data_IF_666332908974
#
_entry.id   IF_666332908974
#
_cell.length_a   1.000
_cell.length_b   1.000
_cell.length_c   1.000
_cell.angle_alpha   90.00
_cell.angle_beta   90.00
_cell.angle_gamma   90.00
#
_symmetry.space_group_name_H-M   'P 1'
#
loop_
_entity.id
_entity.type
_entity.pdbx_description
1 polymer ?
#
# COMPACT_ATOMS: atom_id res chain seq x y z
N UNK A 1 -8.81 -6.35 31.41
CA UNK A 1 -7.41 -5.12 31.48
C UNK A 1 -6.28 -5.52 30.95
N UNK A 2 -6.04 -7.00 30.35
CA UNK A 2 -4.92 -7.63 29.54
C UNK A 2 -5.33 -7.53 28.45
N UNK A 3 -6.28 -8.03 28.01
CA UNK A 3 -7.06 -7.96 26.46
C UNK A 3 -7.06 -5.94 26.17
N UNK A 4 -7.31 -5.20 26.90
CA UNK A 4 -7.31 -3.69 26.43
C UNK A 4 -5.71 -3.34 25.88
N UNK A 5 -4.87 -4.11 27.29
CA UNK A 5 -3.49 -3.76 26.81
C UNK A 5 -2.72 -4.43 25.67
N UNK A 6 -3.62 -5.21 25.00
CA UNK A 6 -2.98 -6.19 24.18
C UNK A 6 -3.01 -5.34 22.99
N UNK A 7 -4.65 -4.87 22.87
CA UNK A 7 -5.20 -3.98 21.93
C UNK A 7 -4.55 -2.51 21.32
N UNK A 8 -4.11 -2.31 22.79
CA UNK A 8 -3.67 -1.08 22.70
C UNK A 8 -2.05 -1.34 22.01
N UNK A 9 -1.24 -1.86 22.39
CA UNK A 9 -0.17 -2.57 22.24
C UNK A 9 -0.03 -2.72 20.71
N UNK A 10 -0.68 -3.47 20.48
CA UNK A 10 -1.03 -3.59 18.74
C UNK A 10 -1.43 -2.75 17.69
N UNK A 11 -1.77 -1.93 18.38
CA UNK A 11 -2.39 -0.88 18.10
C UNK A 11 -1.29 0.56 17.68
N UNK A 12 -0.11 0.47 18.73
CA UNK A 12 1.09 1.19 19.04
C UNK A 12 2.24 0.40 17.92
N UNK A 13 1.97 -0.65 17.59
CA UNK A 13 2.67 -1.08 16.43
C UNK A 13 2.80 -0.86 15.12
N UNK A 14 1.08 -0.59 14.82
CA UNK A 14 0.46 0.60 13.63
C UNK A 14 0.66 1.23 13.65
N UNK A 15 0.75 2.34 14.99
CA UNK A 15 0.73 3.75 14.64
C UNK A 15 2.01 4.38 15.71
N UNK A 16 3.15 5.06 15.45
CA UNK A 16 3.81 5.51 16.22
C UNK A 16 3.08 6.47 17.04
N UNK A 17 3.48 6.20 18.62
CA UNK A 17 2.64 7.40 19.48
C UNK A 17 3.02 9.25 19.14
N UNK A 18 4.27 9.24 19.01
CA UNK A 18 4.38 10.56 18.98
C UNK A 18 3.49 11.12 17.63
N UNK A 19 3.35 10.31 16.41
CA UNK A 19 2.68 11.34 15.14
C UNK A 19 0.78 11.00 15.64
N UNK A 20 0.40 10.22 16.55
CA UNK A 20 -1.21 10.52 17.25
C UNK A 20 -1.05 11.83 17.85
N UNK A 21 0.34 12.17 18.71
CA UNK A 21 -0.22 13.50 19.15
C UNK A 21 0.23 14.72 18.37
N UNK A 22 1.00 14.42 17.13
CA UNK A 22 1.49 15.51 16.72
C UNK A 22 1.24 15.79 15.64
N UNK A 23 0.52 14.88 15.19
CA UNK A 23 -0.28 14.59 13.70
C UNK A 23 -1.76 15.48 13.76
N UNK A 24 -2.24 16.15 15.05
CA UNK A 24 -3.32 16.76 14.97
C UNK A 24 -3.43 18.09 14.59
N UNK A 25 -2.17 18.63 14.34
CA UNK A 25 -2.03 19.86 14.00
C UNK A 25 -1.21 20.25 12.91
N UNK A 26 -0.70 19.28 11.87
CA UNK A 26 -0.38 19.36 11.03
C UNK A 26 -1.03 19.27 9.95
N UNK A 27 -1.27 19.55 8.25
CA UNK A 27 -2.20 19.37 7.33
C UNK A 27 -2.15 17.95 7.29
N UNK A 28 -2.52 17.16 7.80
CA UNK A 28 -3.07 15.84 7.58
C UNK A 28 -4.25 15.73 6.10
N UNK A 29 -2.78 15.65 5.21
CA UNK A 29 -2.86 14.86 3.95
C UNK A 29 -3.62 14.17 4.34
N UNK A 30 -5.08 14.01 4.17
CA UNK A 30 -5.84 12.49 4.38
C UNK A 30 -4.98 11.29 3.41
N UNK A 31 -3.77 11.06 4.34
CA UNK A 31 -3.46 9.77 3.98
C UNK A 31 -4.44 8.96 3.36
N UNK A 32 -4.70 8.95 1.75
CA UNK A 32 -6.06 8.28 1.33
C UNK A 32 -6.81 7.53 2.23
N UNK A 33 -8.02 8.61 2.29
CA UNK A 33 -8.99 7.90 3.74
C UNK A 33 -9.43 6.80 2.93
N UNK A 34 -9.87 5.38 3.57
CA UNK A 34 -9.87 4.42 3.03
C UNK A 34 -11.21 4.45 2.84
N UNK A 35 -11.27 3.84 1.35
CA UNK A 35 -12.78 4.24 0.78
C UNK A 35 -13.75 3.59 1.85
N UNK A 36 -15.29 4.01 1.66
CA UNK A 36 -16.13 3.36 2.51
C UNK A 36 -16.38 2.06 1.97
N UNK A 37 -16.90 1.42 2.92
CA UNK A 37 -17.38 -0.20 2.67
C UNK A 37 -16.35 -1.14 2.19
N UNK A 38 -14.79 -0.48 2.50
CA UNK A 38 -13.94 -1.98 1.52
C UNK A 38 -12.74 -1.77 2.59
N UNK A 39 -12.33 -2.95 3.49
CA UNK A 39 -11.19 -3.44 3.88
C UNK A 39 -9.83 -2.99 3.48
N UNK A 40 -8.73 -2.86 4.04
CA UNK A 40 -7.49 -2.44 3.98
C UNK A 40 -6.89 -3.09 3.10
N UNK A 41 -7.45 -4.44 2.97
CA UNK A 41 -6.72 -5.79 1.56
C UNK A 41 -7.73 -5.38 0.95
N UNK A 42 -8.73 -5.20 0.19
CA UNK A 42 -9.73 -4.54 -0.85
C UNK A 42 -9.55 -3.26 -1.38
N UNK A 43 -8.99 -2.68 -0.71
CA UNK A 43 -8.20 -1.05 -0.71
C UNK A 43 -6.61 -1.39 -1.35
N UNK A 44 -5.80 -1.99 -0.75
CA UNK A 44 -4.39 -2.71 -1.31
C UNK A 44 -4.67 -3.12 -3.16
N UNK A 45 -5.47 -4.01 -2.92
CA UNK A 45 -6.06 -4.64 -4.39
C UNK A 45 -6.15 -3.84 -5.12
N UNK A 46 -7.02 -2.69 -4.98
CA UNK A 46 -7.46 -1.68 -5.70
C UNK A 46 -6.50 -0.97 -6.85
N UNK A 47 -5.67 -0.37 -5.72
CA UNK A 47 -4.54 0.29 -5.61
C UNK A 47 -3.58 -0.44 -6.35
N UNK A 48 -3.11 -1.56 -6.46
CA UNK A 48 -1.78 -2.03 -6.45
C UNK A 48 -1.72 -3.35 -7.61
N UNK A 49 -2.69 -4.00 -7.17
CA UNK A 49 -2.76 -4.98 -8.12
C UNK A 49 -3.40 -5.24 -9.57
N UNK A 50 -2.63 -5.31 -10.44
CA UNK A 50 -3.72 -5.15 -12.16
C UNK A 50 -3.01 -6.30 -12.99
N UNK A 51 -3.39 -7.13 -13.30
CA UNK A 51 -2.49 -7.42 -14.20
C UNK A 51 -2.34 -7.30 -15.66
N UNK A 52 -1.07 -7.55 -16.26
CA UNK A 52 -0.31 -7.09 -17.39
C UNK A 52 -0.88 -7.42 -18.63
N UNK A 53 -0.87 -6.72 -20.31
CA UNK A 53 -0.44 -5.45 -20.14
C UNK A 53 -1.13 -3.77 -19.44
N UNK A 54 -0.37 -3.38 -19.37
CA UNK A 54 -1.13 -2.02 -17.88
C UNK A 54 -0.96 -0.88 -18.96
N UNK A 55 -1.86 -0.24 -18.72
CA UNK A 55 -1.61 1.09 -19.27
C UNK A 55 -2.49 2.12 -18.31
N UNK A 56 -1.62 3.04 -17.29
CA UNK A 56 -1.53 3.29 -16.55
C UNK A 56 -2.77 4.38 -16.40
N UNK A 57 -3.16 5.32 -17.63
CA UNK A 57 -4.56 6.02 -17.68
C UNK A 57 -5.51 5.42 -17.27
N UNK A 58 -5.61 4.07 -17.96
CA UNK A 58 -6.45 2.93 -17.90
C UNK A 58 -6.92 2.49 -16.57
N UNK A 59 -5.50 2.00 -15.56
CA UNK A 59 -5.77 1.49 -14.84
C UNK A 59 -5.74 2.82 -13.27
N UNK A 60 -5.26 4.04 -13.52
CA UNK A 60 -5.24 4.73 -12.46
C UNK A 60 -6.87 5.08 -12.75
N UNK A 61 -7.67 5.16 -13.63
CA UNK A 61 -9.28 5.47 -13.61
C UNK A 61 -9.61 4.87 -12.44
N UNK A 62 -9.78 3.75 -12.29
CA UNK A 62 -10.43 3.25 -10.84
C UNK A 62 -10.19 3.63 -9.65
N UNK A 63 -8.35 3.61 -9.83
CA UNK A 63 -7.60 4.67 -8.14
C UNK A 63 -8.31 5.83 -8.06
N UNK A 64 -8.22 6.92 -9.16
CA UNK A 64 -8.79 8.29 -8.71
C UNK A 64 -10.29 8.28 -8.52
N UNK A 65 -10.65 7.36 -9.25
CA UNK A 65 -12.52 7.19 -9.04
C UNK A 65 -13.01 7.15 -7.69
N UNK A 66 -12.02 6.31 -6.84
CA UNK A 66 -12.66 6.16 -5.32
C UNK A 66 -12.34 7.15 -4.72
N UNK A 67 -10.95 7.67 -5.07
CA UNK A 67 -10.37 8.97 -3.79
C UNK A 67 -10.52 10.05 -4.58
N UNK A 68 -11.15 10.35 -5.83
CA UNK A 68 -12.43 11.75 -6.45
C UNK A 68 -10.93 12.68 -6.41
N UNK A 69 -9.53 12.34 -6.90
CA UNK A 69 -8.81 13.07 -7.01
C UNK A 69 -7.78 12.65 -8.00
N UNK A 70 -6.82 12.94 -9.06
CA UNK A 70 -5.28 12.54 -9.60
C UNK A 70 -4.34 11.79 -8.87
N UNK A 71 -4.41 10.88 -8.18
CA UNK A 71 -3.02 10.51 -7.29
C UNK A 71 -1.68 10.60 -8.26
N UNK A 72 -0.77 11.50 -7.36
CA UNK A 72 0.51 12.04 -7.72
C UNK A 72 1.18 10.77 -8.41
N UNK A 73 1.49 9.41 -8.04
CA UNK A 73 2.51 8.65 -8.35
C UNK A 73 1.45 7.29 -7.55
N UNK A 74 1.32 6.46 -8.27
CA UNK A 74 1.21 4.85 -8.31
C UNK A 74 1.78 3.72 -8.83
N UNK A 75 2.02 2.58 -7.50
CA UNK A 75 3.24 1.23 -8.64
C UNK A 75 1.70 0.48 -8.47
N UNK A 76 1.82 -0.30 -9.63
CA UNK A 76 1.35 -2.16 -9.79
C UNK A 76 1.83 -2.90 -9.72
N UNK A 77 1.61 -3.76 -9.27
CA UNK A 77 2.34 -5.29 -9.65
C UNK A 77 0.92 -6.13 -9.81
N UNK A 78 1.81 -6.89 -11.14
CA UNK A 78 1.13 -7.57 -12.14
C UNK A 78 0.33 -9.01 -11.71
N UNK A 79 0.75 -9.39 -10.41
CA UNK A 79 0.04 -10.39 -10.11
C UNK A 79 -0.10 -10.56 -8.02
N UNK A 80 -0.91 -11.15 -7.79
CA UNK A 80 -0.91 -11.38 -6.35
C UNK A 80 -0.33 -12.45 -5.64
N UNK A 81 -0.24 -13.39 -6.19
CA UNK A 81 1.27 -14.15 -5.94
C UNK A 81 2.10 -13.83 -5.66
N UNK A 82 2.91 -12.51 -5.88
CA UNK A 82 4.32 -12.05 -5.97
C UNK A 82 3.98 -11.21 -4.03
N UNK A 83 2.71 -10.66 -3.90
CA UNK A 83 2.09 -10.43 -2.78
C UNK A 83 2.29 -11.50 -1.78
N UNK A 84 1.70 -12.35 -2.05
CA UNK A 84 1.71 -14.34 -1.20
C UNK A 84 3.15 -14.38 -1.06
N UNK A 85 3.69 -14.43 -1.81
CA UNK A 85 5.38 -14.58 -1.57
C UNK A 85 6.24 -13.95 -0.52
N UNK A 86 5.72 -12.79 -0.71
CA UNK A 86 6.68 -11.44 0.22
C UNK A 86 6.09 -11.98 1.85
N UNK A 87 4.29 -12.26 1.72
CA UNK A 87 4.32 -12.05 3.10
C UNK A 87 4.86 -13.49 3.93
N UNK A 88 5.52 -14.69 3.17
CA UNK A 88 6.15 -16.17 3.71
C UNK A 88 7.41 -15.46 4.13
N UNK A 89 7.83 -14.66 4.13
CA UNK A 89 8.99 -13.90 4.59
C UNK A 89 9.26 -13.25 5.51
N UNK A 90 10.60 -12.98 6.51
CA UNK A 90 10.48 -12.70 7.99
C UNK A 90 10.17 -10.93 7.72
N UNK A 91 9.68 -10.46 8.70
CA UNK A 91 9.71 -8.86 8.59
C UNK A 91 11.14 -7.91 8.68
N UNK A 92 10.68 -6.80 7.57
CA UNK A 92 11.31 -6.32 7.73
C UNK A 92 11.02 -5.04 8.50
N UNK A 93 12.17 -3.73 8.36
CA UNK A 93 11.74 -2.43 8.95
C UNK A 93 11.17 -1.56 7.87
N UNK A 94 9.86 -1.08 7.84
CA UNK A 94 9.68 0.11 6.77
C UNK A 94 10.09 1.37 6.93
N UNK A 95 9.68 2.25 5.59
CA UNK A 95 10.27 3.40 5.49
C UNK A 95 9.83 4.38 6.62
N UNK A 96 8.74 4.35 7.07
CA UNK A 96 8.73 4.85 8.87
C UNK A 96 8.75 4.47 9.67
N UNK A 97 9.81 3.49 9.73
CA UNK A 97 10.80 2.88 10.90
C UNK A 97 9.76 1.68 12.02
N UNK A 98 8.58 1.79 11.59
CA UNK A 98 8.03 0.65 12.44
C UNK A 98 8.29 -1.14 11.25
N UNK A 99 8.18 -1.79 12.36
CA UNK A 99 8.79 -3.44 11.67
C UNK A 99 7.49 -4.41 11.80
N UNK A 100 6.69 -3.66 10.38
CA UNK A 100 5.77 -4.83 10.23
C UNK A 100 5.56 -4.72 8.26
N UNK A 101 6.85 -4.86 7.47
CA UNK A 101 7.13 -4.91 6.38
C UNK A 101 7.47 -5.84 6.07
N UNK A 102 7.43 -6.28 4.58
CA UNK A 102 7.66 -7.83 3.85
C UNK A 102 8.47 -7.36 2.50
N UNK A 103 9.84 -8.21 2.22
CA UNK A 103 10.42 -7.47 1.19
C UNK A 103 9.71 -8.65 -0.10
N UNK A 104 9.36 -8.49 -1.12
CA UNK A 104 9.45 -9.60 -2.17
C UNK A 104 10.45 -10.67 -2.09
N UNK A 105 10.50 -11.39 -2.60
CA UNK A 105 11.66 -12.43 -2.35
C UNK A 105 12.57 -12.36 -3.80
N UNK A 106 12.41 -11.90 -5.01
CA UNK A 106 12.90 -11.67 -5.86
C UNK A 106 12.48 -10.50 -6.47
N UNK A 107 13.14 -9.81 -7.91
CA UNK A 107 12.75 -8.16 -8.54
C UNK A 107 11.37 -9.01 -9.03
N UNK A 108 10.65 -7.86 -9.27
CA UNK A 108 9.51 -8.24 -10.35
C UNK A 108 8.80 -7.14 -11.38
N UNK A 109 8.41 -7.63 -12.49
CA UNK A 109 7.87 -6.79 -13.32
C UNK A 109 7.23 -5.60 -12.44
N UNK A 110 7.11 -4.12 -12.00
CA UNK A 110 5.60 -3.19 -11.41
C UNK A 110 5.89 -2.35 -12.80
N UNK A 111 4.38 -1.69 -12.39
CA UNK A 111 4.30 -0.28 -12.85
C UNK A 111 4.08 0.42 -13.07
N UNK A 112 4.94 1.55 -12.75
CA UNK A 112 4.51 3.30 -12.29
C UNK A 112 3.98 3.87 -13.12
N UNK A 113 2.97 4.39 -12.28
CA UNK A 113 2.31 5.69 -12.85
C UNK A 113 2.77 6.69 -12.30
N UNK A 114 3.10 7.88 -13.27
CA UNK A 114 3.53 8.81 -12.78
C UNK A 114 2.23 9.98 -13.25
N UNK A 115 1.45 11.31 -12.53
CA UNK A 115 0.28 11.98 -12.76
C UNK A 115 1.42 13.01 -13.78
N UNK A 116 0.54 13.30 -14.57
CA UNK A 116 1.21 14.68 -15.79
C UNK A 116 0.69 16.05 -14.93
N UNK A 117 0.66 17.08 -15.67
CA UNK A 117 -0.03 18.08 -15.05
C UNK A 117 -1.72 18.30 -15.35
N UNK A 118 -2.40 17.38 -14.91
CA UNK A 118 -3.81 17.59 -14.96
C UNK A 118 -4.39 17.45 -13.85
N UNK A 119 -6.03 17.76 -13.82
CA UNK A 119 -6.51 17.76 -12.78
C UNK A 119 -8.18 16.77 -12.96
N UNK A 120 -8.54 16.08 -11.82
CA UNK A 120 -9.75 15.34 -11.80
C UNK A 120 -10.63 15.88 -12.72
N UNK A 121 -11.84 15.73 -12.87
CA UNK A 121 -11.69 14.24 -13.61
C UNK A 121 -10.08 13.68 -14.72
N UNK A 122 -9.97 14.52 -15.30
CA UNK A 122 -9.24 14.43 -16.94
C UNK A 122 -7.16 13.92 -15.86
N UNK A 123 -7.17 12.50 -15.29
CA UNK A 123 -5.76 12.42 -15.11
C UNK A 123 -5.19 11.97 -15.91
N UNK A 124 -3.64 12.36 -15.92
CA UNK A 124 -3.23 11.66 -17.75
C UNK A 124 -1.83 10.80 -16.62
N UNK A 125 -1.06 9.91 -16.80
CA UNK A 125 -0.50 9.34 -16.14
C UNK A 125 0.80 8.96 -17.09
N UNK A 126 1.78 8.91 -16.59
CA UNK A 126 3.07 8.22 -17.69
C UNK A 126 3.36 7.17 -16.61
N UNK A 127 3.67 6.25 -17.66
CA UNK A 127 4.17 4.84 -17.86
C UNK A 127 5.42 5.24 -17.17
N UNK A 128 5.76 3.95 -16.67
CA UNK A 128 7.08 3.18 -16.72
C UNK A 128 7.19 1.92 -16.03
N UNK A 129 8.15 0.97 -16.61
CA UNK A 129 8.00 -0.63 -16.30
C UNK A 129 9.16 -0.84 -15.45
N UNK A 130 9.73 -0.71 -14.24
CA UNK A 130 10.93 -1.00 -13.46
C UNK A 130 10.90 -2.63 -13.19
N UNK A 131 11.93 -3.25 -13.18
CA UNK A 131 11.89 -4.43 -12.72
C UNK A 131 13.29 -4.52 -11.04
N UNK A 132 11.72 -4.22 -10.32
CA UNK A 132 12.75 -4.19 -8.89
C UNK A 132 12.14 -5.43 -7.79
N UNK A 133 12.48 -4.86 -6.55
CA UNK A 133 12.12 -5.90 -5.18
C UNK A 133 10.68 -4.70 -4.68
N UNK A 134 10.19 -4.99 -4.16
CA UNK A 134 8.93 -4.33 -3.30
C UNK A 134 8.90 -4.53 -2.36
N UNK A 135 8.71 -3.37 -1.39
CA UNK A 135 8.34 -3.81 0.14
C UNK A 135 6.92 -3.50 0.38
N UNK A 136 6.12 -3.62 1.15
CA UNK A 136 4.52 -3.77 1.21
C UNK A 136 4.39 -3.50 3.00
N UNK A 137 4.04 -3.13 3.21
CA UNK A 137 3.53 -2.94 5.03
C UNK A 137 2.20 -4.18 5.19
N UNK A 138 2.25 -4.56 6.32
CA UNK A 138 0.94 -5.96 6.27
C UNK A 138 0.39 -5.23 8.07
N UNK A 139 -0.44 -5.96 8.19
CA UNK A 139 -1.23 -6.07 9.59
C UNK A 139 -1.97 -7.50 9.51
N UNK A 140 -2.18 -8.16 11.04
CA UNK A 140 -3.09 -8.91 11.15
C UNK A 140 -4.43 -8.51 10.39
N UNK A 141 -4.97 -10.03 10.01
CA UNK A 141 -6.25 -10.38 9.33
C UNK A 141 -7.33 -9.93 9.94
N UNK A 142 -8.41 -8.64 9.18
CA UNK A 142 -9.69 -8.69 10.15
C UNK A 142 -10.87 -9.78 9.44
N UNK A 143 -11.92 -9.73 10.08
CA UNK A 143 -13.22 -10.65 9.62
C UNK A 143 -13.25 -10.79 8.35
N UNK A 144 -13.33 -9.68 7.91
CA UNK A 144 -13.62 -9.06 6.27
C UNK A 144 -12.87 -9.46 5.45
N UNK A 145 -11.36 -9.68 5.72
CA UNK A 145 -10.29 -10.07 4.66
C UNK A 145 -10.57 -11.55 3.98
N UNK A 146 -9.68 -11.50 2.68
CA UNK A 146 -9.17 -12.81 2.29
C UNK A 146 -8.56 -14.01 3.76
N UNK A 147 -8.74 -15.09 3.18
CA UNK A 147 -7.96 -16.12 4.94
C UNK A 147 -6.48 -15.82 4.48
N UNK A 148 -5.76 -14.72 4.39
CA UNK A 148 -4.52 -14.84 4.66
C UNK A 148 -3.90 -14.76 6.54
N UNK A 149 -2.83 -14.78 6.80
CA UNK A 149 -2.86 -14.46 7.72
C UNK A 149 -2.21 -13.28 8.35
N UNK A 150 -1.86 -12.61 7.64
CA UNK A 150 -0.92 -11.09 7.53
C UNK A 150 -1.69 -10.33 5.86
N UNK A 151 -2.57 -8.99 6.51
CA UNK A 151 -3.07 -8.39 5.08
C UNK A 151 -1.91 -7.50 5.03
N UNK A 152 -1.86 -7.27 3.12
CA UNK A 152 -1.27 -6.29 2.70
C UNK A 152 -1.85 -4.62 2.74
N UNK A 153 -1.76 -3.27 3.61
CA UNK A 153 -2.07 -2.20 3.84
C UNK A 153 -1.75 -1.32 2.80
N UNK A 154 -0.27 -1.17 2.43
CA UNK A 154 -0.05 -0.10 1.09
C UNK A 154 1.78 -1.00 0.32
N UNK A 155 2.05 0.04 -0.42
CA UNK A 155 3.32 -0.11 -1.11
C UNK A 155 4.18 0.42 -0.33
N UNK A 156 5.05 0.21 0.19
CA UNK A 156 6.03 0.74 1.41
C UNK A 156 7.11 1.31 0.75
N UNK A 157 7.80 0.66 -0.65
CA UNK A 157 8.90 1.24 -1.13
C UNK A 157 9.07 0.60 -2.35
N UNK A 158 10.14 0.86 -3.33
CA UNK A 158 10.68 -0.12 -4.26
C UNK A 158 12.43 -0.05 -3.46
N UNK A 159 13.12 -1.20 -4.29
CA UNK A 159 14.38 -1.50 -3.48
C UNK A 159 15.22 -1.83 -5.10
N UNK A 160 16.34 -1.62 -5.52
CA UNK A 160 17.33 -2.32 -6.03
C UNK A 160 17.60 -3.80 -5.95
N UNK A 161 17.96 -3.82 -4.45
CA UNK A 161 18.61 -4.87 -3.81
C UNK A 161 18.07 -5.31 -2.37
N UNK A 162 18.70 -6.43 -1.73
CA UNK A 162 17.39 -7.12 -0.58
C UNK A 162 18.47 -5.99 0.12
N UNK A 163 17.49 -6.02 0.72
CA UNK A 163 17.77 -5.15 2.40
C UNK A 163 17.74 -6.03 3.73
#
# INVERSE_FOLDING_TARGET
LYLHRKLVLDLLECFPPLLLLLGLWGPVYPLYALPKNLTKAQWFEIQHIQPSPLQCNKAMHGVNNYTQHCKPQNTFLQTPSNVAAALELPKTICKNGLNNCHQSPKPVNLTDCNLTAEKYPNCHQKDAAPYKFFIIACEPTQKRDPPYHLVPLHLDKEVNNVT
#
